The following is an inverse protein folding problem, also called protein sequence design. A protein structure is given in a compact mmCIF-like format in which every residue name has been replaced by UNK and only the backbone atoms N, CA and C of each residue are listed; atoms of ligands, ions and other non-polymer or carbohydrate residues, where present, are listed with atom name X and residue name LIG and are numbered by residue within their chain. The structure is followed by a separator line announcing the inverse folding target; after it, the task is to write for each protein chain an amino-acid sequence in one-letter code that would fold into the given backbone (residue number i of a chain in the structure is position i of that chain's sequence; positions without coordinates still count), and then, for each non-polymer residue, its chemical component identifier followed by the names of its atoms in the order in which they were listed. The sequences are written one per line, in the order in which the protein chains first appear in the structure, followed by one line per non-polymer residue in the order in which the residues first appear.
data_IF_714037001641
#
_entry.id   IF_714037001641
#
_cell.length_a   1.000
_cell.length_b   1.000
_cell.length_c   1.000
_cell.angle_alpha   90.00
_cell.angle_beta   90.00
_cell.angle_gamma   90.00
#
_symmetry.space_group_name_H-M   'P 1'
#
loop_
_entity.id
_entity.type
_entity.pdbx_description
1 polymer ?
#
# COMPACT_ATOMS: atom_id res chain seq x y z
N UNK A 1 -5.61 -17.43 31.89
CA UNK A 1 -5.73 -16.41 33.01
C UNK A 1 -6.74 -15.39 32.50
N UNK A 2 -7.66 -15.14 33.27
CA UNK A 2 -8.99 -14.45 32.83
C UNK A 2 -8.34 -12.99 32.46
N UNK A 3 -8.75 -12.34 31.65
CA UNK A 3 -8.42 -11.07 30.81
C UNK A 3 -8.79 -9.73 31.98
N UNK A 4 -8.10 -9.22 32.53
CA UNK A 4 -8.58 -8.40 33.20
C UNK A 4 -9.14 -7.12 32.57
N UNK A 5 -10.04 -6.61 32.90
CA UNK A 5 -11.36 -5.64 31.69
C UNK A 5 -10.00 -4.45 31.25
N UNK A 6 -9.15 -4.26 32.30
CA UNK A 6 -8.13 -2.83 31.89
C UNK A 6 -7.58 -3.86 30.64
N UNK A 7 -7.41 -4.75 30.38
CA UNK A 7 -5.88 -5.45 29.53
C UNK A 7 -7.07 -5.15 27.72
N UNK A 8 -8.29 -5.72 28.16
CA UNK A 8 -9.07 -5.61 27.18
C UNK A 8 -9.16 -4.44 26.61
N UNK A 9 -9.72 -3.43 27.58
CA UNK A 9 -9.72 -1.89 26.88
C UNK A 9 -8.16 -1.52 25.87
N UNK A 10 -7.57 -1.65 26.54
CA UNK A 10 -5.97 -1.42 25.66
C UNK A 10 -5.96 -2.25 24.52
N UNK A 11 -5.81 -3.44 24.49
CA UNK A 11 -5.97 -4.55 23.16
C UNK A 11 -7.24 -3.89 22.20
N UNK A 12 -8.11 -3.27 22.74
CA UNK A 12 -9.36 -2.41 21.78
C UNK A 12 -8.91 -1.08 21.25
N UNK A 13 -8.31 -0.54 22.13
CA UNK A 13 -7.71 0.76 21.96
C UNK A 13 -6.28 1.22 21.19
N UNK A 14 -5.52 0.12 20.96
CA UNK A 14 -4.28 0.20 20.20
C UNK A 14 -4.82 -0.54 18.87
N UNK A 15 -5.39 -1.94 18.93
CA UNK A 15 -5.50 -2.54 17.83
C UNK A 15 -6.92 -1.53 17.04
N UNK A 16 -8.12 -1.03 17.74
CA UNK A 16 -9.00 -0.06 17.03
C UNK A 16 -8.35 0.99 16.24
N UNK A 17 -7.11 1.62 16.80
CA UNK A 17 -6.55 2.85 16.47
C UNK A 17 -5.62 2.29 15.47
N UNK A 18 -4.63 1.22 15.58
CA UNK A 18 -3.59 0.39 14.28
C UNK A 18 -4.75 0.66 13.05
N UNK A 19 -6.01 -0.40 13.44
CA UNK A 19 -6.70 -1.16 12.14
C UNK A 19 -7.53 0.13 11.26
N UNK A 20 -8.08 1.57 11.95
CA UNK A 20 -7.93 2.84 11.43
C UNK A 20 -6.95 3.38 10.97
N UNK A 21 -5.93 3.53 11.29
CA UNK A 21 -5.08 4.37 10.78
C UNK A 21 -4.31 3.51 9.23
N UNK A 22 -4.43 2.06 9.49
CA UNK A 22 -4.12 1.10 8.13
C UNK A 22 -5.21 1.25 6.99
N UNK A 23 -6.47 1.33 7.27
CA UNK A 23 -7.30 1.51 6.33
C UNK A 23 -7.51 2.54 5.96
N UNK A 24 -7.06 3.58 6.81
CA UNK A 24 -7.31 5.00 6.17
C UNK A 24 -6.14 5.52 5.29
N UNK A 25 -4.76 4.73 5.87
CA UNK A 25 -3.77 4.91 4.91
C UNK A 25 -3.93 4.24 3.72
N UNK A 26 -4.59 3.15 3.21
CA UNK A 26 -4.63 2.13 1.95
C UNK A 26 -5.52 2.85 1.71
N UNK A 27 -6.60 3.47 2.05
CA UNK A 27 -7.87 4.61 0.88
C UNK A 27 -7.38 5.11 0.31
N UNK A 28 -6.10 6.14 1.33
CA UNK A 28 -5.46 7.58 0.72
C UNK A 28 -4.16 6.86 -0.10
N UNK A 29 -3.80 5.99 -0.14
CA UNK A 29 -2.66 5.04 -0.98
C UNK A 29 -3.54 4.74 -2.25
N UNK A 30 -5.01 4.00 -2.03
CA UNK A 30 -5.52 3.56 -3.14
C UNK A 30 -6.20 4.94 -4.29
N UNK A 31 -6.13 6.14 -3.17
CA UNK A 31 -6.95 7.87 -4.18
C UNK A 31 -5.57 8.15 -4.75
N UNK A 32 -4.35 8.24 -4.16
CA UNK A 32 -3.35 9.17 -4.74
C UNK A 32 -2.40 8.20 -5.58
N UNK A 33 -2.48 7.12 -5.44
CA UNK A 33 -1.19 6.23 -5.95
C UNK A 33 -1.68 6.21 -7.43
N UNK A 34 -0.69 5.46 -7.96
CA UNK A 34 -0.76 4.86 -9.96
C UNK A 34 -2.01 4.03 -9.82
N UNK A 35 -2.99 4.25 -10.63
CA UNK A 35 -4.28 2.82 -10.98
C UNK A 35 -3.37 2.08 -11.49
N UNK A 36 -3.26 0.76 -10.55
CA UNK A 36 -2.44 -0.23 -10.92
C UNK A 36 -3.83 -1.35 -10.69
N UNK A 37 -3.30 -1.89 -12.18
CA UNK A 37 -4.15 -3.21 -12.51
C UNK A 37 -3.28 -4.06 -11.57
N UNK A 38 -3.77 -5.58 -11.58
CA UNK A 38 -3.11 -6.71 -11.07
C UNK A 38 -2.17 -7.17 -12.25
N UNK A 39 -2.07 -7.24 -13.45
CA UNK A 39 -1.24 -7.39 -14.46
C UNK A 39 0.10 -6.38 -14.53
N UNK A 40 -0.17 -5.10 -13.64
CA UNK A 40 0.83 -3.95 -13.48
C UNK A 40 1.76 -4.31 -12.41
N UNK A 41 1.62 -5.53 -11.57
CA UNK A 41 2.31 -5.95 -10.79
C UNK A 41 3.40 -6.90 -10.89
N UNK A 42 2.96 -7.71 -12.30
CA UNK A 42 3.99 -8.55 -12.74
C UNK A 42 4.55 -7.92 -13.22
N UNK A 43 6.10 -8.65 -13.26
CA UNK A 43 7.36 -8.56 -13.94
C UNK A 43 7.61 -7.71 -14.92
N UNK A 44 8.74 -6.83 -15.53
CA UNK A 44 8.66 -7.09 -17.14
C UNK A 44 8.99 -8.05 -18.00
N UNK A 45 8.64 -8.39 -18.78
CA UNK A 45 9.77 -9.75 -19.70
C UNK A 45 11.01 -8.74 -19.79
N UNK A 46 12.12 -10.05 -20.18
CA UNK A 46 13.55 -9.54 -20.47
C UNK A 46 12.71 -9.00 -22.21
N UNK A 47 13.74 -8.02 -22.14
CA UNK A 47 15.27 -7.54 -21.89
C UNK A 47 15.47 -6.81 -20.66
N UNK A 48 14.32 -6.43 -19.94
CA UNK A 48 14.07 -5.19 -18.87
C UNK A 48 14.36 -6.11 -17.76
N UNK A 49 14.69 -5.10 -16.66
CA UNK A 49 14.99 -5.47 -15.42
C UNK A 49 13.69 -5.86 -14.69
N UNK A 50 13.58 -6.81 -14.14
CA UNK A 50 12.59 -7.40 -13.36
C UNK A 50 11.67 -6.76 -12.73
N UNK A 51 11.44 -5.41 -12.50
CA UNK A 51 10.67 -4.35 -11.89
C UNK A 51 8.83 -4.26 -12.60
N UNK A 52 7.96 -4.76 -11.89
CA UNK A 52 6.93 -3.89 -11.83
C UNK A 52 6.66 -3.29 -13.08
N UNK A 53 5.56 -3.66 -14.28
CA UNK A 53 5.40 -3.37 -15.68
C UNK A 53 4.86 -1.94 -15.36
N UNK A 54 4.26 -1.22 -14.43
CA UNK A 54 3.82 0.05 -13.92
C UNK A 54 5.09 1.17 -14.06
N UNK A 55 6.19 0.18 -13.73
CA UNK A 55 7.32 1.45 -13.66
C UNK A 55 7.97 1.81 -15.05
N UNK A 56 7.44 1.11 -15.98
CA UNK A 56 7.76 1.49 -17.82
C UNK A 56 6.28 2.04 -17.97
N UNK A 57 5.01 1.63 -17.80
CA UNK A 57 4.38 1.49 -18.98
C UNK A 57 3.21 2.81 -18.51
N UNK A 58 2.98 2.95 -17.09
CA UNK A 58 2.17 4.26 -16.44
C UNK A 58 2.69 5.36 -16.51
N UNK A 59 2.46 6.70 -16.82
CA UNK A 59 3.14 7.46 -17.31
C UNK A 59 3.23 8.57 -15.89
N UNK A 60 2.26 8.65 -15.51
CA UNK A 60 1.80 9.21 -13.99
C UNK A 60 3.41 8.37 -13.05
N UNK A 61 3.85 7.17 -13.46
CA UNK A 61 5.48 7.09 -12.46
C UNK A 61 6.29 7.50 -12.97
N UNK A 62 6.50 7.32 -14.42
CA UNK A 62 7.25 8.00 -14.89
C UNK A 62 7.04 9.52 -15.42
N UNK A 63 6.46 10.15 -15.48
CA UNK A 63 6.59 11.88 -15.20
C UNK A 63 7.04 11.83 -13.74
N UNK A 64 6.97 11.24 -12.65
CA UNK A 64 7.46 11.72 -11.24
C UNK A 64 8.53 10.78 -11.27
N UNK A 65 9.30 9.44 -11.78
CA UNK A 65 10.50 9.43 -11.86
C UNK A 65 11.30 10.63 -12.47
N UNK A 66 11.06 10.72 -13.56
CA UNK A 66 11.77 11.73 -14.39
C UNK A 66 11.94 13.21 -14.05
N UNK A 67 11.19 13.67 -13.06
CA UNK A 67 10.94 14.92 -11.50
C UNK A 67 12.19 14.94 -10.57
N UNK A 68 12.48 14.02 -10.50
CA UNK A 68 13.98 13.60 -9.67
C UNK A 68 14.90 13.37 -10.63
#
# INVERSE_FOLDING_TARGET
MPFEPGTGLILFVVGGVGLLATATGFKVAERLGPKLEAGDLLPMPFPHPPLPRFMYKKSEVLEELGRR
#
